data_IF_694583758183
#
_entry.id   IF_694583758183
#
_cell.length_a   1.000
_cell.length_b   1.000
_cell.length_c   1.000
_cell.angle_alpha   90.00
_cell.angle_beta   90.00
_cell.angle_gamma   90.00
#
_symmetry.space_group_name_H-M   'P 1'
#
loop_
_entity.id
_entity.type
_entity.pdbx_description
1 polymer ?
#
# COMPACT_ATOMS: atom_id res chain seq x y z
N UNK A 1 3.07 34.00 -10.25
CA UNK A 1 2.48 32.73 -10.71
C UNK A 1 3.07 31.89 -11.85
N UNK A 2 3.68 30.83 -11.10
CA UNK A 2 4.44 30.23 -12.23
C UNK A 2 3.70 29.08 -12.39
N UNK A 3 3.24 27.47 -13.23
CA UNK A 3 3.12 26.96 -13.63
C UNK A 3 4.44 25.91 -14.10
N UNK A 4 4.84 25.21 -13.00
CA UNK A 4 5.71 24.09 -13.19
C UNK A 4 5.38 22.73 -12.70
N UNK A 5 3.87 22.10 -13.56
CA UNK A 5 3.07 21.07 -13.61
C UNK A 5 3.51 20.03 -14.83
N UNK A 6 4.03 20.27 -15.14
CA UNK A 6 4.48 19.39 -16.50
C UNK A 6 4.98 17.83 -16.19
N UNK A 7 4.26 17.01 -16.43
CA UNK A 7 4.49 15.80 -16.49
C UNK A 7 5.59 15.14 -15.47
N UNK A 8 4.24 15.06 -14.32
CA UNK A 8 4.76 13.55 -13.47
C UNK A 8 4.11 12.43 -14.82
N UNK A 9 5.08 11.68 -15.04
CA UNK A 9 5.26 10.17 -15.18
C UNK A 9 5.07 9.42 -14.81
N UNK A 10 4.05 8.54 -14.53
CA UNK A 10 4.12 7.36 -14.10
C UNK A 10 5.33 6.58 -14.68
N UNK A 11 6.22 6.54 -14.08
CA UNK A 11 7.30 5.26 -14.63
C UNK A 11 7.21 4.21 -13.91
N UNK A 12 6.90 3.04 -14.56
CA UNK A 12 6.23 1.73 -14.01
C UNK A 12 7.78 1.20 -13.98
N UNK A 13 8.72 1.67 -13.69
CA UNK A 13 9.91 0.73 -13.00
C UNK A 13 10.19 0.84 -11.31
N UNK A 14 10.44 -0.20 -11.72
CA UNK A 14 10.83 -0.68 -10.11
C UNK A 14 12.16 0.23 -9.41
N UNK A 15 11.84 0.99 -9.22
CA UNK A 15 12.81 1.72 -8.84
C UNK A 15 13.25 1.55 -6.88
N UNK A 16 12.69 0.43 -6.29
CA UNK A 16 13.12 -0.39 -5.38
C UNK A 16 13.10 -1.89 -5.84
N UNK A 17 14.08 -2.55 -6.17
CA UNK A 17 14.10 -3.76 -5.29
C UNK A 17 14.72 -3.27 -3.98
N UNK A 18 13.53 -4.08 -3.27
CA UNK A 18 13.59 -4.67 -1.94
C UNK A 18 14.57 -5.35 -1.36
N UNK A 19 15.44 -5.39 -1.27
CA UNK A 19 16.74 -6.16 -0.94
C UNK A 19 17.30 -5.18 0.34
N UNK A 20 16.29 -5.22 1.12
CA UNK A 20 15.92 -4.57 2.79
C UNK A 20 16.00 -5.78 3.79
N UNK A 21 17.35 -6.36 3.98
CA UNK A 21 18.12 -6.45 5.45
C UNK A 21 17.27 -7.61 5.92
N UNK A 22 18.23 -8.86 5.79
CA UNK A 22 17.55 -10.28 6.67
C UNK A 22 18.80 -9.67 7.77
N UNK A 23 19.50 -8.55 7.43
CA UNK A 23 20.96 -8.57 8.87
C UNK A 23 21.00 -6.77 7.93
N UNK A 24 21.03 -5.75 9.59
CA UNK A 24 20.90 -6.17 10.97
C UNK A 24 20.31 -5.57 11.67
N UNK A 25 20.02 -4.90 13.14
CA UNK A 25 20.39 -5.82 14.50
C UNK A 25 19.51 -5.97 15.11
N UNK A 26 20.27 -6.10 16.37
CA UNK A 26 19.27 -6.30 18.29
C UNK A 26 18.38 -7.07 18.22
N UNK A 27 18.97 -8.60 18.48
CA UNK A 27 18.38 -9.40 19.14
C UNK A 27 17.60 -9.00 20.34
N UNK A 28 16.17 -8.80 19.81
CA UNK A 28 15.15 -8.48 21.05
C UNK A 28 13.63 -9.36 20.80
N UNK A 29 13.20 -10.02 21.53
CA UNK A 29 11.68 -10.56 21.20
C UNK A 29 10.63 -9.79 21.43
N UNK A 30 10.49 -9.01 20.64
CA UNK A 30 8.82 -8.75 20.76
C UNK A 30 8.39 -8.06 19.42
N UNK A 31 8.06 -9.92 19.13
CA UNK A 31 7.62 -10.24 17.72
C UNK A 31 6.19 -9.10 17.31
N UNK A 32 5.43 -8.94 18.22
CA UNK A 32 4.03 -8.63 17.69
C UNK A 32 4.22 -7.28 17.68
N UNK A 33 4.90 -6.29 18.68
CA UNK A 33 5.61 -5.00 18.56
C UNK A 33 6.03 -4.68 16.89
N UNK A 34 6.82 -5.69 16.29
CA UNK A 34 7.44 -5.18 15.56
C UNK A 34 6.42 -5.53 14.17
N UNK A 35 5.16 -6.39 14.12
CA UNK A 35 3.87 -6.58 13.43
C UNK A 35 3.07 -5.56 13.70
N UNK A 36 3.14 -4.82 14.49
CA UNK A 36 2.20 -3.61 14.94
C UNK A 36 2.90 -2.27 14.67
N UNK A 37 4.37 -2.22 14.37
CA UNK A 37 4.88 -1.40 13.86
C UNK A 37 4.61 -1.00 12.22
N UNK A 38 5.27 -2.41 11.63
CA UNK A 38 5.02 -2.46 10.15
C UNK A 38 3.51 -2.42 9.77
N UNK A 39 2.23 -2.69 10.28
CA UNK A 39 1.05 -2.38 10.07
C UNK A 39 0.50 -1.73 10.02
N UNK A 40 0.90 -0.14 11.25
CA UNK A 40 0.76 1.19 11.50
C UNK A 40 1.66 2.16 10.09
N UNK A 41 2.64 1.55 9.51
CA UNK A 41 3.52 2.20 8.48
C UNK A 41 2.74 1.75 7.19
N UNK A 42 2.28 0.53 7.07
CA UNK A 42 1.31 0.60 5.59
C UNK A 42 0.27 0.99 5.83
N UNK A 43 -0.96 1.18 6.91
CA UNK A 43 -1.98 1.89 7.17
C UNK A 43 -1.69 3.44 6.50
N UNK A 44 -0.22 3.59 7.30
CA UNK A 44 0.15 4.95 6.81
C UNK A 44 0.27 5.67 5.17
N UNK A 45 0.72 4.79 4.52
CA UNK A 45 1.04 4.51 2.96
C UNK A 45 -0.28 4.61 2.44
N UNK A 46 -1.95 3.31 2.47
CA UNK A 46 -2.73 3.60 2.00
C UNK A 46 -3.16 4.79 2.73
N UNK A 47 -3.33 5.71 2.96
CA UNK A 47 -4.13 6.73 3.42
C UNK A 47 -3.05 7.79 2.28
N UNK A 48 -2.21 7.86 2.42
CA UNK A 48 -0.97 8.14 1.98
C UNK A 48 -1.85 8.44 -0.46
N UNK A 49 -1.50 6.89 -0.02
CA UNK A 49 -1.76 6.59 -1.85
C UNK A 49 -3.55 7.05 -2.40
N UNK A 50 -4.50 7.04 -1.15
CA UNK A 50 -5.82 7.46 -0.89
C UNK A 50 -6.07 9.09 -1.24
N UNK A 51 -5.12 9.62 -0.69
CA UNK A 51 -5.24 11.37 -0.94
C UNK A 51 -4.34 11.96 -1.92
N UNK A 52 -3.47 10.95 -2.52
CA UNK A 52 -3.18 11.21 -4.03
C UNK A 52 -4.14 10.74 -5.32
N UNK A 53 -5.03 9.65 -4.76
CA UNK A 53 -5.61 9.12 -5.62
C UNK A 53 -6.79 10.68 -5.90
N UNK A 54 -7.22 10.81 -5.00
CA UNK A 54 -8.23 11.83 -4.36
C UNK A 54 -7.71 13.76 -5.19
N UNK A 55 -6.50 13.81 -5.18
CA UNK A 55 -5.85 14.96 -5.88
C UNK A 55 -5.96 14.96 -7.19
N UNK A 56 -5.97 13.64 -7.54
CA UNK A 56 -5.99 13.60 -9.31
C UNK A 56 -6.60 12.47 -10.00
N UNK A 57 -8.43 12.81 -9.58
CA UNK A 57 -9.13 11.62 -9.66
C UNK A 57 -9.22 11.70 -11.37
N UNK A 58 -8.89 12.40 -11.97
CA UNK A 58 -9.61 12.11 -13.85
C UNK A 58 -7.81 11.38 -14.26
N UNK A 59 -6.41 11.36 -13.59
CA UNK A 59 -5.86 10.62 -13.95
C UNK A 59 -5.54 9.16 -13.00
N UNK A 60 -6.38 8.99 -11.85
CA UNK A 60 -6.73 7.40 -11.28
C UNK A 60 -7.94 6.84 -12.04
N UNK A 61 -8.68 7.08 -12.75
CA UNK A 61 -9.80 7.07 -13.58
C UNK A 61 -9.36 5.99 -14.47
N UNK A 62 -8.61 5.87 -15.38
CA UNK A 62 -7.84 5.22 -15.91
C UNK A 62 -6.59 4.55 -15.79
N UNK A 63 -6.42 4.31 -14.14
CA UNK A 63 -5.19 3.33 -14.37
C UNK A 63 -5.70 2.51 -13.03
N UNK A 64 -6.17 1.83 -13.12
CA UNK A 64 -6.71 0.22 -12.03
C UNK A 64 -6.01 0.07 -11.33
N UNK A 65 -4.89 -0.06 -11.58
CA UNK A 65 -3.30 -0.42 -10.83
C UNK A 65 -3.57 0.29 -9.17
N UNK A 66 -3.76 1.91 -9.60
CA UNK A 66 -3.58 2.38 -8.22
C UNK A 66 -4.51 1.61 -7.29
N UNK A 67 -5.65 1.44 -7.93
CA UNK A 67 -6.75 0.74 -6.81
C UNK A 67 -6.38 -0.77 -6.20
N UNK A 68 -5.50 -1.52 -7.23
CA UNK A 68 -5.51 -2.52 -7.33
C UNK A 68 -3.88 -2.59 -6.18
N UNK A 69 -2.88 -1.52 -6.09
CA UNK A 69 -2.02 -1.26 -4.84
C UNK A 69 -2.70 -1.29 -3.58
N UNK A 70 -3.87 -0.43 -3.56
CA UNK A 70 -4.25 -0.19 -2.22
C UNK A 70 -5.14 -2.06 -1.42
N UNK A 71 -5.73 -2.34 -2.71
CA UNK A 71 -6.10 -3.42 -2.43
C UNK A 71 -4.79 -4.41 -1.80
N UNK A 72 -3.37 -4.48 -2.54
CA UNK A 72 -2.67 -5.36 -1.82
C UNK A 72 -2.41 -5.58 -0.82
N UNK A 73 -1.77 -3.94 -0.21
CA UNK A 73 -1.12 -3.98 0.42
C UNK A 73 -1.80 -3.77 2.22
N UNK A 74 -3.51 -3.52 1.22
CA UNK A 74 -3.93 -3.67 2.40
C UNK A 74 -4.29 -5.31 2.90
N UNK A 75 -4.29 -6.37 1.61
CA UNK A 75 -4.50 -7.47 2.33
C UNK A 75 -3.16 -7.32 3.20
N UNK A 76 -1.99 -7.34 2.46
CA UNK A 76 -0.80 -7.46 4.10
C UNK A 76 -0.64 -7.23 5.48
N UNK A 77 -1.75 -6.05 5.35
CA UNK A 77 -2.05 -5.50 6.86
C UNK A 77 -2.95 -6.75 7.33
N UNK A 78 -3.91 -6.92 6.57
CA UNK A 78 -4.79 -7.91 7.44
C UNK A 78 -4.43 -9.48 7.62
N UNK A 79 -2.97 -9.72 6.90
CA UNK A 79 -2.41 -10.58 7.02
C UNK A 79 -1.54 -11.02 8.04
N UNK A 80 -0.64 -9.82 8.13
CA UNK A 80 0.25 -8.90 9.50
C UNK A 80 -0.62 -9.23 10.85
N UNK A 81 -1.67 -8.93 10.76
CA UNK A 81 -2.92 -9.35 12.02
C UNK A 81 -2.99 -10.88 12.32
N UNK A 82 -3.38 -11.69 11.23
CA UNK A 82 -3.30 -13.17 11.63
C UNK A 82 -2.21 -13.35 12.13
N UNK A 83 -0.89 -13.63 11.73
CA UNK A 83 0.68 -13.53 12.67
C UNK A 83 0.31 -13.32 14.04
N UNK A 84 0.05 -12.38 15.03
CA UNK A 84 0.20 -11.68 15.54
C UNK A 84 -0.66 -12.71 16.67
N UNK A 85 0.00 -12.98 17.98
CA UNK A 85 0.29 -13.37 19.07
C UNK A 85 -0.43 -13.36 20.13
N UNK A 86 -0.51 -12.16 21.08
CA UNK A 86 -1.09 -11.63 21.41
C UNK A 86 -2.54 -10.89 21.26
N UNK A 87 -3.61 -11.21 21.51
CA UNK A 87 -4.66 -11.11 21.37
C UNK A 87 -5.38 -9.86 22.24
N UNK A 88 -4.40 -9.31 22.76
CA UNK A 88 -4.81 -7.91 23.49
C UNK A 88 -4.02 -6.89 22.80
N UNK A 89 -2.90 -7.04 21.92
CA UNK A 89 -2.32 -6.26 20.92
C UNK A 89 -2.96 -6.36 19.20
N UNK A 90 -3.16 -7.90 19.31
CA UNK A 90 -4.10 -7.82 18.08
C UNK A 90 -5.19 -6.95 18.02
N UNK A 91 -6.00 -7.11 19.01
CA UNK A 91 -7.77 -6.65 19.35
C UNK A 91 -7.34 -4.92 19.44
N UNK A 92 -6.34 -4.36 19.85
CA UNK A 92 -6.05 -2.92 19.20
C UNK A 92 -6.15 -2.39 18.17
N UNK A 93 -4.67 -3.12 17.44
CA UNK A 93 -4.50 -3.00 16.07
C UNK A 93 -5.73 -3.00 15.03
N UNK A 94 -6.01 -4.08 15.44
CA UNK A 94 -7.63 -4.34 14.64
C UNK A 94 -8.71 -3.13 14.79
N UNK A 95 -9.15 -2.50 16.02
CA UNK A 95 -9.82 -1.41 16.07
C UNK A 95 -9.08 -0.07 15.84
N UNK A 96 -7.97 -0.28 15.74
CA UNK A 96 -7.13 1.07 14.99
C UNK A 96 -6.95 0.96 13.78
N UNK A 97 -7.24 -0.16 12.96
CA UNK A 97 -7.54 -0.27 11.88
C UNK A 97 -9.23 -0.16 11.51
N UNK A 98 -10.11 -0.34 11.81
CA UNK A 98 -11.87 -0.18 11.74
C UNK A 98 -11.56 1.46 12.17
N UNK A 99 -11.19 2.26 13.23
CA UNK A 99 -11.35 3.28 13.45
C UNK A 99 -11.13 4.37 12.73
N UNK A 100 -9.67 3.91 12.04
CA UNK A 100 -9.01 4.81 10.97
C UNK A 100 -10.14 4.79 9.81
N UNK A 101 -10.61 3.98 9.43
CA UNK A 101 -11.64 3.23 8.11
C UNK A 101 -10.71 3.03 7.18
N UNK A 102 -9.46 2.36 7.34
CA UNK A 102 -8.85 1.96 6.16
C UNK A 102 -9.59 0.50 5.73
N UNK A 103 -10.12 0.04 6.54
CA UNK A 103 -10.87 -1.16 5.67
C UNK A 103 -12.20 -0.86 4.57
N UNK A 104 -12.47 0.22 4.94
CA UNK A 104 -13.65 0.96 3.72
C UNK A 104 -12.83 1.31 2.33
N UNK A 105 -11.45 1.90 2.60
CA UNK A 105 -10.23 2.14 1.68
C UNK A 105 -10.18 0.76 0.70
N UNK A 106 -9.73 -0.22 1.27
CA UNK A 106 -9.34 -1.39 1.21
C UNK A 106 -10.95 -2.02 0.36
N UNK A 107 -11.65 -1.84 0.80
CA UNK A 107 -13.20 -2.65 0.05
C UNK A 107 -13.74 -1.61 -1.47
N UNK A 108 -13.52 -0.66 -0.82
CA UNK A 108 -13.69 0.73 -2.43
C UNK A 108 -12.87 0.27 -3.22
N UNK A 109 -11.88 -0.01 -3.31
CA UNK A 109 -10.35 -0.43 -4.16
C UNK A 109 -10.04 -1.68 -4.48
N UNK A 110 -11.23 -2.44 -4.14
CA UNK A 110 -11.27 -4.38 -4.49
C UNK A 110 -12.24 -4.51 -5.40
N UNK A 111 -12.07 -3.67 -6.33
CA UNK A 111 -13.11 -3.48 -7.25
C UNK A 111 -13.55 -4.89 -8.68
N UNK A 112 -11.60 -5.87 -8.45
CA UNK A 112 -11.94 -6.44 -9.76
C UNK A 112 -11.25 -7.64 -9.63
N UNK A 113 -11.40 -8.86 -9.86
CA UNK A 113 -10.30 -9.87 -9.18
C UNK A 113 -9.80 -10.69 -10.68
N UNK A 114 -9.85 -9.94 -12.05
CA UNK A 114 -9.41 -9.87 -12.93
C UNK A 114 -8.02 -8.86 -13.38
N UNK A 115 -6.85 -9.86 -13.41
CA UNK A 115 -5.68 -8.94 -13.96
C UNK A 115 -5.89 -8.80 -15.53
N UNK A 116 -5.82 -8.42 -16.21
CA UNK A 116 -4.44 -7.85 -17.68
C UNK A 116 -3.69 -7.35 -17.33
N UNK A 117 -2.76 -7.65 -16.99
CA UNK A 117 -1.16 -7.18 -16.91
C UNK A 117 -1.03 -6.39 -18.08
N UNK A 118 -0.73 -5.54 -18.02
CA UNK A 118 -0.57 -4.48 -19.62
C UNK A 118 0.80 -5.44 -19.74
N UNK A 119 1.37 -6.09 -20.88
CA UNK A 119 2.96 -6.18 -20.88
C UNK A 119 4.15 -5.22 -20.94
N UNK A 120 5.25 -5.04 -19.78
CA UNK A 120 5.69 -3.99 -19.51
C UNK A 120 6.03 -3.47 -21.46
N UNK A 121 6.53 -2.07 -20.80
CA UNK A 121 6.03 -1.27 -21.51
C UNK A 121 6.99 -1.83 -22.91
N UNK A 122 6.25 -2.32 -23.60
CA UNK A 122 7.07 -2.42 -25.25
C UNK A 122 7.16 -0.79 -25.75
N UNK A 123 8.62 -0.65 -25.79
CA UNK A 123 9.72 0.19 -26.78
C UNK A 123 9.30 0.41 -27.95
N UNK A 124 7.65 1.60 -27.80
CA UNK A 124 7.54 2.24 -29.54
C UNK A 124 8.58 3.03 -30.05
N UNK A 125 9.97 2.32 -30.36
CA UNK A 125 10.44 3.19 -31.47
C UNK A 125 9.85 3.96 -32.25
N UNK A 126 10.13 5.16 -32.17
CA UNK A 126 10.10 6.28 -33.39
C UNK A 126 11.18 6.74 -33.45
#
# INVERSE_FOLDING_TARGET
MLLAAERVQYTSERYYDYYIHSASVSHTPDNDDTLIRSARHYMKILQMLDAINQRYPDKIKNIPACHWQIAKEGLGIIHTFDNMKDEKKKSMIIKEFFDTGIWKLIWKSAKSPRLRWPPGPTLLSV
#
